data_IF_442836891620
#
_entry.id   IF_442836891620
#
_cell.length_a   1.000
_cell.length_b   1.000
_cell.length_c   1.000
_cell.angle_alpha   90.00
_cell.angle_beta   90.00
_cell.angle_gamma   90.00
#
_symmetry.space_group_name_H-M   'P 1'
#
loop_
_entity.id
_entity.type
_entity.pdbx_description
1 polymer ?
#
# COMPACT_ATOMS: atom_id res chain seq x y z
N UNK A 1 -18.24 -7.77 -6.91
CA UNK A 1 -16.99 -7.20 -6.14
C UNK A 1 -16.21 -8.71 -4.47
N UNK A 2 -15.40 -9.21 -4.87
CA UNK A 2 -14.71 -9.76 -4.34
C UNK A 2 -14.03 -9.38 -2.98
N UNK A 3 -14.36 -10.22 -1.69
CA UNK A 3 -13.96 -9.31 -0.37
C UNK A 3 -13.29 -10.78 0.33
N UNK A 4 -11.66 -9.97 1.01
CA UNK A 4 -11.25 -11.38 1.38
C UNK A 4 -10.16 -10.63 2.63
N UNK A 5 -9.80 -11.87 3.50
CA UNK A 5 -9.27 -10.92 4.76
C UNK A 5 -7.85 -11.05 4.43
N UNK A 6 -7.14 -10.75 4.67
CA UNK A 6 -5.26 -11.13 4.11
C UNK A 6 -4.73 -10.29 5.20
N UNK A 7 -3.21 -10.73 5.62
CA UNK A 7 -2.22 -10.13 6.11
C UNK A 7 -1.06 -9.69 5.44
N UNK A 8 -0.55 -8.34 5.75
CA UNK A 8 0.43 -7.55 4.96
C UNK A 8 2.07 -8.72 5.55
N UNK A 9 2.32 -9.25 4.31
CA UNK A 9 3.27 -10.26 5.28
C UNK A 9 4.77 -9.36 4.86
N UNK A 10 4.65 -8.32 3.40
CA UNK A 10 6.12 -7.78 3.30
C UNK A 10 5.81 -6.62 2.41
N UNK A 11 6.21 -5.68 2.90
CA UNK A 11 6.44 -4.40 2.26
C UNK A 11 7.20 -4.35 1.04
N UNK A 12 6.89 -4.23 -0.21
CA UNK A 12 7.63 -3.91 -1.45
C UNK A 12 8.36 -2.44 -1.81
N UNK A 13 7.01 -1.49 -1.51
CA UNK A 13 7.25 -0.36 -1.61
C UNK A 13 5.94 0.63 -0.92
N UNK A 14 5.88 1.55 -1.06
CA UNK A 14 4.95 2.03 -0.09
C UNK A 14 3.59 2.00 -0.47
N UNK A 15 3.13 1.90 -2.25
CA UNK A 15 2.10 0.91 -3.08
C UNK A 15 2.29 -0.64 -3.65
N UNK A 16 3.03 -1.52 -3.26
CA UNK A 16 3.11 -2.43 -3.27
C UNK A 16 3.01 -3.46 -2.06
N UNK A 17 2.48 -4.33 -1.74
CA UNK A 17 2.44 -5.32 -0.86
C UNK A 17 2.27 -6.64 -1.36
N UNK A 18 3.28 -7.78 -0.81
CA UNK A 18 2.95 -8.72 -0.61
C UNK A 18 1.48 -8.92 0.52
N UNK A 19 0.88 -10.56 0.37
CA UNK A 19 -0.30 -10.39 1.53
C UNK A 19 -0.58 -12.17 1.39
N UNK A 20 -0.92 -12.50 2.17
CA UNK A 20 -1.55 -13.75 2.38
C UNK A 20 -2.85 -13.35 2.68
N UNK A 21 -3.73 -13.90 1.65
CA UNK A 21 -5.07 -13.72 1.61
C UNK A 21 -5.44 -15.40 1.64
N UNK A 22 -6.62 -15.13 2.92
CA UNK A 22 -7.33 -16.44 3.51
C UNK A 22 -8.89 -16.43 2.77
N UNK A 23 -8.79 -17.69 1.54
CA UNK A 23 -9.96 -18.29 0.97
C UNK A 23 -10.73 -19.30 1.54
N UNK A 24 -10.68 -19.05 2.84
CA UNK A 24 -10.98 -19.85 4.23
C UNK A 24 -11.00 -21.36 3.48
N UNK A 25 -11.49 -22.36 4.27
CA UNK A 25 -11.23 -23.85 4.39
C UNK A 25 -9.77 -24.12 4.79
N UNK A 26 -9.58 -23.09 5.37
CA UNK A 26 -8.06 -23.23 5.68
C UNK A 26 -7.49 -22.78 4.43
N UNK A 27 -7.46 -22.75 3.29
CA UNK A 27 -6.88 -22.11 1.96
C UNK A 27 -6.09 -20.82 2.40
N UNK A 28 -5.03 -20.49 1.92
CA UNK A 28 -4.14 -19.51 1.66
C UNK A 28 -3.35 -19.37 0.51
N UNK A 29 -3.24 -18.27 -0.26
CA UNK A 29 -2.24 -17.87 -1.47
C UNK A 29 -1.73 -16.40 -0.86
N UNK A 30 -0.63 -16.75 -1.36
CA UNK A 30 0.39 -15.71 -1.02
C UNK A 30 0.12 -14.55 -2.51
N UNK A 31 -0.27 -13.43 -2.76
CA UNK A 31 -0.02 -12.69 -4.19
C UNK A 31 1.06 -11.15 -3.60
N UNK A 32 0.92 -10.62 -4.41
CA UNK A 32 1.81 -9.57 -4.55
C UNK A 32 0.69 -8.63 -5.09
N UNK A 33 0.26 -7.70 -4.60
CA UNK A 33 -0.97 -6.56 -4.96
C UNK A 33 -0.17 -5.06 -5.43
N UNK A 34 -0.81 -4.15 -5.43
CA UNK A 34 -0.57 -2.91 -5.41
C UNK A 34 -2.28 -2.32 -5.32
N UNK A 35 -1.85 -1.24 -4.55
CA UNK A 35 -2.82 -0.58 -4.12
C UNK A 35 -3.65 0.51 -5.02
N UNK A 36 -5.16 0.39 -5.54
CA UNK A 36 -5.82 1.06 -6.06
C UNK A 36 -5.74 2.34 -5.64
N UNK A 37 -5.38 3.40 -6.77
CA UNK A 37 -6.24 4.96 -6.23
C UNK A 37 -5.00 5.57 -5.12
N UNK A 38 -3.80 4.67 -5.36
CA UNK A 38 -2.46 4.76 -4.61
C UNK A 38 -0.93 5.29 -5.72
N UNK A 39 -0.28 6.46 -5.52
CA UNK A 39 0.72 6.50 -6.33
C UNK A 39 1.49 7.07 -5.35
N UNK A 40 2.76 6.42 -4.76
CA UNK A 40 3.81 6.90 -3.77
C UNK A 40 5.52 7.24 -4.42
N UNK A 41 5.82 8.16 -3.96
CA UNK A 41 7.36 8.33 -4.71
C UNK A 41 8.09 6.41 -4.95
N UNK A 42 8.64 6.64 -6.29
CA UNK A 42 9.26 5.62 -6.43
C UNK A 42 10.81 5.18 -5.47
N UNK A 43 10.93 4.09 -5.42
CA UNK A 43 12.50 4.08 -4.89
C UNK A 43 13.72 3.95 -5.43
N UNK A 44 13.24 3.87 -6.58
CA UNK A 44 14.16 4.51 -7.98
C UNK A 44 14.20 6.09 -8.30
N UNK A 45 15.68 5.91 -8.95
CA UNK A 45 15.63 7.10 -9.74
C UNK A 45 15.69 8.65 -9.22
N UNK A 46 15.55 9.34 -9.26
CA UNK A 46 14.86 10.71 -8.71
C UNK A 46 14.27 11.36 -7.19
N UNK A 47 13.17 9.72 -6.94
CA UNK A 47 12.13 9.71 -6.35
C UNK A 47 12.76 8.76 -4.94
N UNK A 48 14.09 8.46 -5.13
CA UNK A 48 14.24 6.93 -4.03
C UNK A 48 14.50 7.35 -3.01
N UNK A 49 15.10 8.52 -2.54
CA UNK A 49 14.90 8.67 -0.79
C UNK A 49 13.26 8.62 -0.41
N UNK A 50 12.65 9.59 -1.23
CA UNK A 50 11.43 10.16 -0.84
C UNK A 50 10.75 8.12 -0.82
N UNK A 51 11.16 7.72 -1.74
CA UNK A 51 10.25 6.17 -1.89
C UNK A 51 10.94 5.41 -0.74
N UNK A 52 11.86 5.82 -0.23
CA UNK A 52 12.31 4.63 0.91
C UNK A 52 11.50 5.43 2.08
N UNK A 53 11.31 6.80 2.38
CA UNK A 53 10.76 7.11 3.58
C UNK A 53 9.07 6.59 3.71
N UNK A 54 8.65 6.51 2.37
CA UNK A 54 7.46 5.76 2.04
C UNK A 54 7.04 4.30 2.51
N UNK A 55 8.44 3.68 2.45
CA UNK A 55 8.33 2.41 2.45
C UNK A 55 8.79 2.17 3.96
N UNK A 56 9.49 2.31 4.52
CA UNK A 56 9.73 2.74 5.99
C UNK A 56 8.55 2.81 6.71
N UNK A 57 7.53 3.75 6.58
CA UNK A 57 6.48 4.56 7.29
C UNK A 57 5.93 3.12 6.57
N UNK A 58 5.48 2.39 5.62
CA UNK A 58 4.81 1.53 5.27
C UNK A 58 4.72 0.12 5.92
N UNK A 59 6.37 -0.05 6.47
CA UNK A 59 6.91 -0.86 6.93
C UNK A 59 6.41 -0.93 8.87
N UNK A 60 6.63 0.16 9.16
CA UNK A 60 6.10 0.52 10.48
C UNK A 60 4.76 0.43 11.21
N UNK A 61 4.12 0.94 10.29
CA UNK A 61 2.43 1.03 10.31
C UNK A 61 1.71 0.08 9.69
N UNK A 62 2.15 -0.72 8.63
CA UNK A 62 1.11 -2.08 7.87
C UNK A 62 1.71 -3.07 7.77
N UNK A 63 2.75 -3.28 8.09
CA UNK A 63 3.89 -4.83 8.04
C UNK A 63 3.03 -5.98 9.16
N UNK A 64 3.16 -6.98 8.61
CA UNK A 64 1.79 -7.73 9.68
C UNK A 64 0.36 -7.99 10.37
N UNK A 65 -0.32 -6.31 9.69
CA UNK A 65 -1.10 -5.78 10.25
C UNK A 65 -2.64 -7.11 9.24
N UNK A 66 -3.43 -7.15 9.82
CA UNK A 66 -4.67 -7.61 9.25
C UNK A 66 -5.14 -6.72 8.25
N UNK A 67 -5.88 -7.22 7.32
CA UNK A 67 -6.75 -6.19 6.47
C UNK A 67 -7.93 -6.81 5.89
N UNK A 68 -8.72 -6.04 4.97
CA UNK A 68 -9.99 -6.83 4.24
C UNK A 68 -9.09 -6.06 2.62
N UNK A 69 -9.09 -6.83 1.87
CA UNK A 69 -8.25 -6.38 0.57
C UNK A 69 -10.28 -6.51 -0.24
N UNK A 70 -9.86 -5.77 -1.13
CA UNK A 70 -11.03 -5.72 -2.34
C UNK A 70 -10.90 -6.13 -3.90
N UNK A 71 -11.17 -6.63 -4.35
CA UNK A 71 -10.85 -7.06 -6.08
C UNK A 71 -12.09 -7.08 -6.55
N UNK A 72 -11.98 -6.65 -7.72
CA UNK A 72 -13.56 -6.43 -8.66
C UNK A 72 -13.47 -7.31 -9.26
N UNK A 73 -14.92 -8.22 -9.99
CA UNK A 73 -15.15 -9.53 -10.41
C UNK A 73 -15.09 -9.49 -11.91
N UNK A 74 -15.67 -8.37 -12.41
CA UNK A 74 -15.80 -8.22 -14.29
C UNK A 74 -14.31 -8.37 -15.21
N UNK A 75 -14.48 -8.39 -15.85
CA UNK A 75 -13.21 -9.20 -16.60
C UNK A 75 -12.31 -7.66 -17.17
N UNK A 76 -12.76 -6.46 -17.13
CA UNK A 76 -12.42 -4.96 -17.12
C UNK A 76 -11.77 -4.66 -15.99
N UNK A 77 -12.50 -5.15 -14.90
CA UNK A 77 -12.16 -4.54 -13.20
C UNK A 77 -11.54 -6.07 -12.94
N UNK A 78 -11.29 -7.14 -13.08
CA UNK A 78 -10.58 -8.20 -12.51
C UNK A 78 -9.10 -7.61 -12.82
N UNK A 79 -8.97 -6.34 -12.40
CA UNK A 79 -7.54 -5.69 -13.35
C UNK A 79 -6.07 -6.00 -12.22
N UNK A 80 -4.86 -6.21 -13.17
CA UNK A 80 -3.78 -5.95 -12.79
C UNK A 80 -3.33 -5.20 -13.49
N UNK A 81 -2.48 -4.04 -12.65
CA UNK A 81 -1.44 -3.07 -13.69
C UNK A 81 -0.59 -3.76 -14.59
N UNK A 82 -0.14 -2.61 -14.85
CA UNK A 82 0.96 -3.09 -15.99
C UNK A 82 2.09 -4.04 -16.18
N UNK A 83 2.21 -4.70 -14.87
CA UNK A 83 3.52 -5.39 -14.70
C UNK A 83 2.42 -7.05 -13.88
N UNK A 84 1.16 -7.29 -14.15
CA UNK A 84 0.86 -8.37 -13.47
C UNK A 84 0.46 -8.40 -12.07
N UNK A 85 0.39 -7.01 -11.59
CA UNK A 85 0.24 -7.53 -10.13
C UNK A 85 -1.68 -6.84 -10.15
N UNK A 86 -1.88 -7.64 -8.66
CA UNK A 86 -3.84 -6.97 -8.69
C UNK A 86 -3.85 -5.97 -8.15
N UNK A 87 -4.56 -5.16 -8.75
CA UNK A 87 -4.96 -3.77 -8.29
C UNK A 87 -6.08 -4.00 -6.93
N UNK A 88 -5.95 -3.96 -5.59
CA UNK A 88 -7.32 -3.88 -4.98
C UNK A 88 -7.16 -2.50 -4.15
N UNK A 89 -8.50 -2.47 -3.26
CA UNK A 89 -8.66 -1.70 -2.19
C UNK A 89 -8.45 -2.12 -1.07
N UNK A 90 -7.96 -1.77 0.19
CA UNK A 90 -7.68 -2.31 1.35
C UNK A 90 -8.29 -1.36 2.36
N UNK A 91 -8.62 -2.38 3.17
CA UNK A 91 -9.89 -1.82 4.70
C UNK A 91 -8.84 -2.05 5.46
N UNK A 92 -8.05 -1.24 6.63
CA UNK A 92 -7.95 -1.39 7.80
C UNK A 92 -9.22 -1.68 9.04
N UNK A 93 -8.72 -1.98 10.33
CA UNK A 93 -9.73 -2.34 11.05
C UNK A 93 -10.26 -0.87 11.63
N UNK A 94 -9.86 0.22 11.65
CA UNK A 94 -10.66 1.21 12.05
C UNK A 94 -11.30 1.76 10.58
N UNK A 95 -11.40 0.94 9.33
CA UNK A 95 -12.30 1.22 8.52
C UNK A 95 -11.64 2.25 7.49
N UNK A 96 -10.38 2.60 8.04
CA UNK A 96 -9.76 3.36 6.87
C UNK A 96 -9.02 2.40 5.63
N UNK A 97 -9.17 2.97 4.40
CA UNK A 97 -8.40 2.55 3.26
C UNK A 97 -6.97 3.03 3.87
N UNK A 98 -6.13 2.07 3.13
CA UNK A 98 -4.56 3.08 3.26
C UNK A 98 -4.49 4.00 2.05
N UNK A 99 -4.82 3.46 0.97
CA UNK A 99 -5.20 4.99 0.10
C UNK A 99 -5.71 5.92 0.68
N UNK A 100 -6.57 6.38 1.98
CA UNK A 100 -6.83 7.02 2.92
C UNK A 100 -6.17 8.17 4.06
N UNK A 101 -5.12 7.14 4.21
CA UNK A 101 -4.20 7.19 5.14
C UNK A 101 -3.25 8.34 4.66
N UNK A 102 -2.97 7.97 3.18
CA UNK A 102 -1.95 8.39 2.31
C UNK A 102 -2.30 9.50 2.22
N UNK A 103 -3.13 9.46 1.82
CA UNK A 103 -3.70 11.31 1.01
C UNK A 103 -4.25 12.19 2.39
N UNK A 104 -4.35 11.63 3.50
CA UNK A 104 -4.12 12.54 4.44
C UNK A 104 -3.11 12.95 4.91
N UNK A 105 -1.61 11.84 4.57
CA UNK A 105 -0.54 12.53 5.43
C UNK A 105 0.02 13.21 3.80
N UNK A 106 -0.95 13.10 2.73
CA UNK A 106 -0.51 14.50 1.58
C UNK A 106 0.81 13.42 1.18
N UNK A 107 1.09 12.29 1.10
CA UNK A 107 1.82 11.76 0.04
C UNK A 107 1.50 10.75 -0.67
N UNK A 108 0.17 10.81 -1.26
CA UNK A 108 -0.16 10.29 -2.02
C UNK A 108 -0.13 11.25 -3.58
N UNK A 109 0.54 10.71 -4.54
CA UNK A 109 0.33 11.22 -5.54
C UNK A 109 -0.82 12.07 -6.11
N UNK A 110 -1.86 10.96 -6.41
CA UNK A 110 -2.77 10.93 -7.28
C UNK A 110 -3.39 11.79 -6.41
N UNK A 111 -3.35 12.95 -5.06
CA UNK A 111 -4.21 13.84 -4.54
C UNK A 111 -3.21 15.17 -4.39
N UNK A 112 -4.83 16.59 -4.43
CA UNK A 112 -3.77 17.65 -4.40
C UNK A 112 -2.72 17.79 -3.77
N UNK A 113 -3.17 17.35 -2.42
CA UNK A 113 -2.43 17.83 -0.95
C UNK A 113 -1.45 17.18 -1.11
N UNK A 114 -0.77 16.73 -2.37
CA UNK A 114 0.42 16.06 -2.32
C UNK A 114 1.70 16.96 -2.16
N UNK A 115 3.05 16.44 -1.32
CA UNK A 115 4.45 17.37 -1.47
C UNK A 115 5.22 16.59 -0.91
N UNK A 116 6.25 17.39 -1.13
CA UNK A 116 7.19 16.26 -0.86
C UNK A 116 7.88 16.01 0.90
N UNK A 117 7.24 18.02 0.86
CA UNK A 117 7.32 18.11 2.48
C UNK A 117 6.79 17.36 3.80
N UNK A 118 5.48 17.15 2.89
CA UNK A 118 4.94 15.71 3.55
C UNK A 118 5.28 14.27 3.62
N UNK A 119 6.38 14.18 2.64
CA UNK A 119 7.03 12.88 2.54
C UNK A 119 7.84 12.89 3.95
N UNK A 120 8.84 14.37 3.39
CA UNK A 120 9.69 14.37 4.81
C UNK A 120 9.11 14.41 5.96
N UNK A 121 7.80 14.84 6.35
CA UNK A 121 7.30 14.74 7.85
C UNK A 121 7.22 13.37 7.83
N UNK A 122 7.26 12.23 7.44
CA UNK A 122 7.03 10.74 7.73
C UNK A 122 8.05 10.02 8.40
N UNK A 123 9.40 11.25 8.18
CA UNK A 123 10.61 10.16 9.12
C UNK A 123 10.60 11.15 10.48
N UNK A 124 11.40 10.27 11.49
CA UNK A 124 10.87 10.52 12.87
C UNK A 124 12.68 11.45 12.63
N UNK A 125 12.80 12.08 13.61
CA UNK A 125 14.21 12.73 13.62
C UNK A 125 15.70 12.20 13.91
N UNK A 126 14.61 11.29 15.13
CA UNK A 126 16.35 10.01 14.95
C UNK A 126 16.34 9.07 13.99
N UNK A 127 15.53 8.98 12.88
CA UNK A 127 16.02 8.29 11.76
C UNK A 127 16.12 9.05 10.52
N UNK A 128 16.19 10.64 10.92
CA UNK A 128 17.23 11.51 9.50
C UNK A 128 18.44 10.98 10.46
N UNK A 129 19.00 11.11 11.65
CA UNK A 129 20.65 11.40 12.00
C UNK A 129 21.16 9.58 12.42
N UNK A 130 20.22 8.72 12.20
CA UNK A 130 21.03 7.21 12.54
C UNK A 130 21.45 6.75 11.40
#
# INVERSE_FOLDING_TARGET
MYQYKAKIINIVDGDTFDVDIDLGFHIHIHERVRLLNVDTPEKFGKEALLGSIVKNYAIDNFLNKEIIIRSEKNEEAAKTDSFGRWLVETALENGKSIAQVYTELGVNKLADNYSETNVWNLCDDDDVFA
#
